data_IF_113256288290
#
_entry.id   IF_113256288290
#
_cell.length_a   1.000
_cell.length_b   1.000
_cell.length_c   1.000
_cell.angle_alpha   90.00
_cell.angle_beta   90.00
_cell.angle_gamma   90.00
#
_symmetry.space_group_name_H-M   'P 1'
#
loop_
_entity.id
_entity.type
_entity.pdbx_description
1 polymer ?
#
# COMPACT_ATOMS: atom_id res chain seq x y z
N UNK A 1 46.57 -9.96 3.62
CA UNK A 1 45.29 -8.88 3.46
C UNK A 1 44.39 -8.14 2.82
N UNK A 2 43.79 -8.85 1.90
CA UNK A 2 42.71 -8.92 0.18
C UNK A 2 41.80 -9.27 0.76
N UNK A 3 41.78 -10.09 1.52
CA UNK A 3 39.81 -10.80 1.81
C UNK A 3 39.05 -9.62 2.47
N UNK A 4 38.98 -8.38 3.24
CA UNK A 4 38.08 -7.61 3.76
C UNK A 4 37.77 -6.73 2.72
N UNK A 5 38.80 -6.38 1.07
CA UNK A 5 38.65 -5.71 0.06
C UNK A 5 37.24 -6.64 -0.71
N UNK A 6 37.53 -7.70 -0.87
CA UNK A 6 36.19 -8.45 -1.91
C UNK A 6 35.26 -8.85 -1.07
N UNK A 7 35.25 -8.62 -0.06
CA UNK A 7 33.50 -8.70 0.90
C UNK A 7 32.92 -7.24 1.15
N UNK A 8 33.87 -6.38 1.22
CA UNK A 8 33.68 -4.84 1.30
C UNK A 8 32.88 -4.29 -0.41
N UNK A 9 33.39 -5.04 -1.44
CA UNK A 9 32.87 -4.67 -2.88
C UNK A 9 31.36 -5.58 -3.28
N UNK A 10 31.76 -6.56 -2.04
CA UNK A 10 30.32 -7.38 -2.71
C UNK A 10 29.22 -6.97 -1.59
N UNK A 11 29.22 -6.26 -0.58
CA UNK A 11 28.33 -5.70 0.62
C UNK A 11 27.87 -4.29 -0.62
N UNK A 12 28.73 -3.45 -0.88
CA UNK A 12 28.38 -2.24 -1.30
C UNK A 12 28.10 -2.87 -2.93
N UNK A 13 28.01 -3.61 -3.63
CA UNK A 13 27.18 -4.22 -4.88
C UNK A 13 25.99 -4.55 -4.44
N UNK A 14 25.86 -5.54 -3.57
CA UNK A 14 24.40 -5.77 -2.78
C UNK A 14 23.42 -4.78 -2.47
N UNK A 15 23.81 -3.50 -1.41
CA UNK A 15 23.18 -2.47 -1.54
C UNK A 15 22.84 -1.24 -2.35
N UNK A 16 23.81 -1.26 -3.51
CA UNK A 16 23.81 -0.88 -4.86
C UNK A 16 22.24 -1.40 -5.15
N UNK A 17 21.83 -2.61 -5.42
CA UNK A 17 20.77 -3.05 -6.03
C UNK A 17 19.93 -2.90 -5.45
N UNK A 18 20.24 -3.16 -3.97
CA UNK A 18 18.40 -3.07 -3.60
C UNK A 18 18.33 -1.92 -2.97
N UNK A 19 18.87 -0.68 -3.06
CA UNK A 19 18.64 0.60 -3.33
C UNK A 19 17.78 1.22 -4.26
N UNK A 20 18.57 0.23 -5.55
CA UNK A 20 17.52 1.00 -6.56
C UNK A 20 16.52 0.23 -6.64
N UNK A 21 16.25 -0.70 -6.27
CA UNK A 21 14.81 -1.48 -6.33
C UNK A 21 13.77 -0.98 -5.16
N UNK A 22 14.68 -0.31 -4.08
CA UNK A 22 13.47 0.32 -2.90
C UNK A 22 13.48 1.72 -3.86
N UNK A 23 14.07 2.38 -4.23
CA UNK A 23 13.89 3.97 -4.88
C UNK A 23 12.91 3.64 -5.71
N UNK A 24 12.49 2.39 -7.14
CA UNK A 24 11.86 1.95 -7.74
C UNK A 24 10.10 1.99 -7.45
N UNK A 25 10.23 0.89 -6.30
CA UNK A 25 9.10 0.64 -5.45
C UNK A 25 8.33 1.84 -4.95
N UNK A 26 8.91 2.95 -4.31
CA UNK A 26 8.95 3.99 -3.65
C UNK A 26 7.91 4.84 -4.66
N UNK A 27 8.84 5.18 -5.86
CA UNK A 27 8.50 5.96 -6.44
C UNK A 27 6.68 5.54 -7.24
N UNK A 28 6.99 4.05 -7.56
CA UNK A 28 5.44 3.35 -8.26
C UNK A 28 4.47 3.73 -7.11
N UNK A 29 4.77 3.61 -5.43
CA UNK A 29 3.77 3.47 -4.58
C UNK A 29 3.21 5.00 -4.85
N UNK A 30 4.14 6.33 -4.89
CA UNK A 30 3.71 7.51 -4.83
C UNK A 30 3.50 7.72 -6.27
N UNK A 31 3.39 6.90 -7.66
CA UNK A 31 2.40 7.11 -8.95
C UNK A 31 1.26 6.64 -8.52
N UNK A 32 1.07 5.71 -7.59
CA UNK A 32 -0.31 5.00 -7.62
C UNK A 32 -1.12 5.85 -6.79
N UNK A 33 -0.38 6.98 -5.63
CA UNK A 33 -1.19 7.90 -4.62
C UNK A 33 -1.64 9.34 -5.58
N UNK A 34 -0.41 9.46 -6.65
CA UNK A 34 -1.08 10.56 -7.39
C UNK A 34 -2.31 10.23 -8.46
N UNK A 35 -2.51 8.88 -9.13
CA UNK A 35 -3.23 8.43 -10.04
C UNK A 35 -4.61 8.65 -9.15
N UNK A 36 -4.88 8.79 -7.94
CA UNK A 36 -6.07 8.92 -7.37
C UNK A 36 -6.89 10.35 -8.07
N UNK A 37 -8.32 10.09 -8.11
CA UNK A 37 -9.09 10.72 -8.77
C UNK A 37 -10.10 11.32 -8.25
N UNK A 38 -10.89 12.63 -8.11
CA UNK A 38 -12.30 12.62 -7.78
C UNK A 38 -13.11 11.54 -7.95
N UNK A 39 -13.73 11.23 -7.29
CA UNK A 39 -15.61 9.86 -7.52
C UNK A 39 -14.41 8.71 -7.28
N UNK A 40 -13.41 8.33 -7.02
CA UNK A 40 -12.94 7.08 -7.11
C UNK A 40 -13.17 6.85 -5.50
N UNK A 41 -13.61 5.35 -5.43
CA UNK A 41 -14.28 4.61 -4.22
C UNK A 41 -12.51 3.99 -3.76
N UNK A 42 -12.15 4.12 -2.85
CA UNK A 42 -11.07 3.75 -1.79
C UNK A 42 -11.38 3.23 -0.40
N UNK A 43 -10.58 2.22 -0.22
CA UNK A 43 -10.03 1.56 0.72
C UNK A 43 -8.75 2.62 1.69
N UNK A 44 -9.18 2.70 2.82
CA UNK A 44 -8.22 3.24 3.76
C UNK A 44 -7.30 2.44 4.88
N UNK A 45 -5.99 2.40 4.80
CA UNK A 45 -5.39 1.65 5.85
C UNK A 45 -6.16 0.96 6.99
N UNK A 46 -7.15 2.06 7.48
CA UNK A 46 -7.96 1.41 8.90
C UNK A 46 -9.18 0.78 7.87
N UNK A 47 -9.04 0.36 6.76
CA UNK A 47 -10.60 -0.54 6.93
C UNK A 47 -12.01 0.42 6.54
N UNK A 48 -11.87 1.97 6.29
CA UNK A 48 -12.83 2.55 6.39
C UNK A 48 -13.12 2.77 4.67
N UNK A 49 -14.65 2.33 4.32
CA UNK A 49 -14.12 2.59 2.78
C UNK A 49 -15.12 4.27 2.66
N UNK A 50 -15.25 4.87 1.55
CA UNK A 50 -15.23 5.56 0.72
C UNK A 50 -15.01 6.57 -0.40
N UNK A 51 -15.58 7.56 -0.80
CA UNK A 51 -15.65 7.88 -2.33
C UNK A 51 -14.61 9.64 -2.12
N UNK A 52 -13.87 9.18 -3.09
CA UNK A 52 -13.22 10.46 -3.10
C UNK A 52 -13.36 11.82 -3.56
N UNK A 53 -13.87 12.83 -2.95
CA UNK A 53 -14.33 14.06 -3.42
C UNK A 53 -14.06 15.36 -3.90
N UNK A 54 -12.38 15.20 -2.69
CA UNK A 54 -11.37 16.25 -3.06
C UNK A 54 -9.94 15.87 -3.18
N UNK A 55 -9.19 16.18 -4.35
CA UNK A 55 -7.58 15.36 -3.85
C UNK A 55 -6.90 17.15 -4.07
N UNK A 56 -5.99 16.94 -2.94
CA UNK A 56 -5.16 18.35 -3.05
C UNK A 56 -3.57 17.33 -3.09
N UNK A 57 -2.76 17.33 -3.91
CA UNK A 57 -1.44 16.64 -4.50
C UNK A 57 -0.57 17.85 -3.82
N UNK A 58 -0.64 19.16 -3.78
CA UNK A 58 0.66 19.35 -3.48
C UNK A 58 0.44 19.47 -1.85
N UNK A 59 -0.64 19.65 -0.72
CA UNK A 59 -0.92 19.08 0.27
C UNK A 59 -0.51 18.18 1.05
N UNK A 60 -0.86 17.01 0.19
CA UNK A 60 -0.74 15.55 -0.13
C UNK A 60 -2.17 15.05 0.87
N UNK A 61 -3.31 15.54 0.49
CA UNK A 61 -4.27 15.57 1.46
C UNK A 61 -5.30 15.28 0.17
N UNK A 62 -6.69 14.92 1.22
CA UNK A 62 -7.39 14.52 0.03
C UNK A 62 -8.94 14.36 0.85
N UNK A 63 -9.98 15.14 1.03
CA UNK A 63 -11.78 15.09 1.48
C UNK A 63 -12.07 13.61 1.17
N UNK A 64 -12.45 12.72 1.93
CA UNK A 64 -12.96 11.37 1.57
C UNK A 64 -14.73 11.63 2.35
N UNK A 65 -15.46 11.17 1.25
CA UNK A 65 -17.04 11.05 1.46
C UNK A 65 -17.34 9.85 2.27
N UNK A 66 -17.93 9.98 3.80
CA UNK A 66 -18.27 8.90 4.08
C UNK A 66 -19.46 8.53 4.57
N UNK A 67 -20.86 8.35 3.66
CA UNK A 67 -22.10 8.61 4.45
C UNK A 67 -22.30 10.03 4.08
N UNK A 68 -22.05 10.95 3.78
CA UNK A 68 -22.48 12.10 3.60
C UNK A 68 -21.36 13.35 4.85
N UNK A 69 -20.94 12.09 5.04
CA UNK A 69 -19.86 12.77 6.35
C UNK A 69 -18.42 12.99 5.52
N UNK A 70 -17.73 14.30 5.45
CA UNK A 70 -16.64 15.17 4.27
C UNK A 70 -15.44 15.21 5.74
N UNK A 71 -14.19 13.89 5.67
CA UNK A 71 -13.07 13.87 5.95
C UNK A 71 -11.60 14.28 5.55
N UNK A 72 -11.03 14.84 6.07
CA UNK A 72 -10.00 15.27 5.23
C UNK A 72 -9.14 14.05 6.34
N UNK A 73 -8.42 13.48 4.86
CA UNK A 73 -7.51 12.09 5.00
C UNK A 73 -5.63 12.61 3.99
N UNK A 74 -5.09 12.51 4.42
CA UNK A 74 -3.96 12.21 4.07
C UNK A 74 -3.72 11.32 2.71
N UNK A 75 -3.12 11.94 1.68
CA UNK A 75 -3.07 10.38 0.58
C UNK A 75 -2.05 9.52 0.98
N UNK A 76 -1.59 9.39 1.86
CA UNK A 76 -0.65 8.11 2.07
C UNK A 76 -1.59 7.14 2.63
N UNK A 77 -2.71 7.40 3.13
CA UNK A 77 -3.36 7.12 4.09
C UNK A 77 -4.53 6.02 3.39
N UNK A 78 -4.52 5.57 1.53
CA UNK A 78 -5.07 5.23 1.05
C UNK A 78 -4.14 3.52 0.91
N UNK A 79 -5.29 2.50 1.26
CA UNK A 79 -4.46 0.91 0.83
C UNK A 79 -4.64 0.71 -0.25
N UNK A 80 -6.05 0.89 -1.08
CA UNK A 80 -6.11 0.61 -2.33
C UNK A 80 -7.69 0.98 -3.17
N UNK A 81 -7.46 1.39 -4.42
CA UNK A 81 -8.96 1.81 -4.79
C UNK A 81 -9.34 0.47 -5.31
N UNK A 82 -10.50 0.68 -4.75
CA UNK A 82 -11.47 -0.41 -5.05
C UNK A 82 -12.37 -0.34 -6.13
N UNK A 83 -13.18 0.65 -6.52
CA UNK A 83 -13.38 1.29 -8.35
C UNK A 83 -12.63 2.25 -8.10
N UNK A 84 -11.89 2.22 -9.55
CA UNK A 84 -11.71 3.60 -10.49
C UNK A 84 -12.99 4.21 -11.15
N UNK A 85 -13.23 5.49 -10.46
CA UNK A 85 -14.55 6.20 -11.38
C UNK A 85 -13.66 6.09 -13.07
N UNK A 86 -14.53 5.00 -13.50
CA UNK A 86 -14.20 4.71 -14.73
C UNK A 86 -15.16 5.42 -15.70
N UNK A 87 -15.01 5.79 -16.71
CA UNK A 87 -15.61 5.71 -18.12
C UNK A 87 -15.71 4.58 -18.61
N UNK A 88 -16.80 3.93 -19.10
CA UNK A 88 -17.44 2.20 -19.10
C UNK A 88 -16.51 1.83 -20.04
N UNK A 89 -16.23 0.52 -19.44
CA UNK A 89 -15.69 -0.39 -20.66
C UNK A 89 -14.88 -1.64 -20.11
N UNK A 90 -15.31 -2.76 -19.78
CA UNK A 90 -14.51 -4.08 -19.32
C UNK A 90 -14.36 -4.90 -17.98
N UNK A 91 -14.78 -6.16 -17.54
CA UNK A 91 -15.75 -6.60 -16.50
C UNK A 91 -14.57 -7.39 -16.02
N UNK A 92 -14.76 -8.03 -14.92
CA UNK A 92 -14.61 -8.26 -13.50
C UNK A 92 -13.70 -10.30 -13.99
N UNK A 93 -12.83 -9.92 -13.93
CA UNK A 93 -11.85 -11.52 -13.66
C UNK A 93 -11.06 -11.71 -12.61
N UNK A 94 -11.23 -12.58 -11.71
CA UNK A 94 -10.47 -13.52 -11.10
C UNK A 94 -10.50 -12.92 -9.46
N UNK A 95 -11.45 -12.82 -8.76
CA UNK A 95 -11.45 -13.38 -6.92
C UNK A 95 -11.31 -14.38 -6.87
N UNK A 96 -9.57 -15.07 -6.83
CA UNK A 96 -9.24 -16.34 -6.08
C UNK A 96 -9.57 -16.07 -4.69
N UNK A 97 -10.47 -16.96 -4.41
CA UNK A 97 -10.68 -17.06 -2.66
C UNK A 97 -9.70 -18.03 -2.42
N UNK A 98 -8.41 -17.51 -1.84
CA UNK A 98 -7.70 -18.49 -0.81
C UNK A 98 -8.34 -18.51 0.47
N UNK A 99 -9.11 -20.05 0.35
CA UNK A 99 -9.65 -20.45 2.28
C UNK A 99 -7.65 -20.41 2.64
N UNK A 100 -7.91 -19.83 3.48
CA UNK A 100 -6.79 -19.86 4.50
C UNK A 100 -7.50 -20.98 5.59
N UNK A 101 -7.31 -22.34 5.68
CA UNK A 101 -7.43 -23.34 6.73
C UNK A 101 -7.11 -22.85 8.25
N UNK A 102 -8.10 -23.11 8.92
CA UNK A 102 -7.88 -22.38 10.28
C UNK A 102 -6.91 -23.71 10.50
N UNK A 103 -6.06 -23.76 11.01
CA UNK A 103 -5.04 -24.48 11.61
C UNK A 103 -4.75 -24.11 13.21
N UNK A 104 -5.48 -24.56 13.99
CA UNK A 104 -5.04 -24.44 15.76
C UNK A 104 -3.43 -24.45 16.06
N UNK A 105 -3.32 -23.51 16.70
CA UNK A 105 -1.90 -23.37 17.63
C UNK A 105 -2.19 -22.83 18.48
N UNK A 106 -2.03 -23.69 19.47
CA UNK A 106 -2.34 -23.39 21.11
C UNK A 106 -1.47 -22.51 21.59
N UNK A 107 -1.75 -21.63 22.77
CA UNK A 107 -1.59 -21.38 23.67
C UNK A 107 -0.33 -21.68 24.76
N UNK A 108 0.79 -20.74 24.55
CA UNK A 108 2.29 -21.24 25.22
C UNK A 108 1.89 -20.56 26.19
N UNK A 109 1.82 -21.22 28.02
CA UNK A 109 2.06 -20.78 28.93
C UNK A 109 3.17 -20.69 28.97
N UNK A 110 3.32 -19.34 29.75
CA UNK A 110 4.40 -18.90 30.52
C UNK A 110 4.38 -19.15 32.02
N UNK A 111 4.20 -20.00 32.68
CA UNK A 111 4.22 -20.16 34.40
C UNK A 111 5.85 -19.71 34.61
N UNK A 112 5.82 -18.42 35.70
CA UNK A 112 6.72 -18.18 36.23
C UNK A 112 7.41 -19.23 37.15
N UNK A 113 8.40 -19.57 37.26
CA UNK A 113 9.55 -19.68 38.21
C UNK A 113 10.88 -19.53 38.41
#
# INVERSE_FOLDING_TARGET
>A
MSLPIIMLVVMVGMMFFMQRQQKKQAQERQKQLNAVQKGDEIVTIGGLFGVVDEVNTEAQRMVLDVDGVYLTFELAAIKSVVSKAATPTEPVEDVKIIEVNEDENKETAIETE
#
